data_IF_584335672487
#
_entry.id   IF_584335672487
#
_cell.length_a   1.000
_cell.length_b   1.000
_cell.length_c   1.000
_cell.angle_alpha   90.00
_cell.angle_beta   90.00
_cell.angle_gamma   90.00
#
_symmetry.space_group_name_H-M   'P 1'
#
loop_
_entity.id
_entity.type
_entity.pdbx_description
1 polymer ?
#
# COMPACT_ATOMS: atom_id res chain seq x y z
N UNK A 1 -13.07 -5.88 -9.78
CA UNK A 1 -13.06 -4.39 -9.58
C UNK A 1 -14.21 -3.67 -10.51
N UNK A 2 -14.37 -4.17 -11.75
CA UNK A 2 -15.01 -3.32 -12.07
C UNK A 2 -16.51 -3.04 -12.06
N UNK A 3 -17.50 -3.83 -10.79
CA UNK A 3 -18.40 -3.86 -10.27
C UNK A 3 -18.17 -1.97 -9.24
N UNK A 4 -17.00 -2.24 -8.17
CA UNK A 4 -17.62 -1.51 -7.85
C UNK A 4 -16.91 0.14 -8.04
N UNK A 5 -15.97 0.21 -9.39
CA UNK A 5 -16.01 1.33 -10.61
C UNK A 5 -16.84 1.82 -10.94
N UNK A 6 -18.30 1.25 -10.68
CA UNK A 6 -19.94 1.86 -11.19
C UNK A 6 -19.88 2.66 -10.41
N UNK A 7 -19.76 2.89 -8.99
CA UNK A 7 -20.07 3.70 -7.98
C UNK A 7 -19.01 4.21 -7.17
N UNK A 8 -17.86 3.91 -7.30
CA UNK A 8 -17.32 4.39 -6.46
C UNK A 8 -15.53 4.89 -7.05
N UNK A 9 -15.00 5.89 -6.98
CA UNK A 9 -13.88 6.54 -7.63
C UNK A 9 -12.48 5.98 -7.29
N UNK A 10 -12.20 5.17 -5.88
CA UNK A 10 -11.24 4.56 -5.02
C UNK A 10 -11.29 3.66 -4.45
N UNK A 11 -11.02 2.90 -4.09
CA UNK A 11 -10.61 1.76 -3.20
C UNK A 11 -10.01 2.15 -1.61
N UNK A 12 -10.30 1.60 -0.51
CA UNK A 12 -9.23 1.77 0.47
C UNK A 12 -9.28 0.28 1.29
N UNK A 13 -8.11 -0.57 1.01
CA UNK A 13 -8.44 -1.97 1.28
C UNK A 13 -7.44 -1.88 2.52
N UNK A 14 -8.01 -3.12 3.39
CA UNK A 14 -6.38 -3.17 4.37
C UNK A 14 -5.16 -3.58 3.70
N UNK A 15 -3.93 -3.53 3.89
CA UNK A 15 -3.00 -3.52 2.61
C UNK A 15 -2.32 -4.90 2.75
N UNK A 16 -2.97 -5.59 3.83
CA UNK A 16 -2.75 -7.22 4.03
C UNK A 16 -3.17 -7.86 2.84
N UNK A 17 -4.15 -7.02 2.14
CA UNK A 17 -5.17 -7.66 1.13
C UNK A 17 -4.07 -7.62 -0.04
N UNK A 18 -3.20 -6.43 -0.47
CA UNK A 18 -2.35 -5.96 -1.04
C UNK A 18 -1.06 -6.44 -1.43
N UNK A 19 -0.54 -7.68 -0.27
CA UNK A 19 0.60 -8.26 -0.39
C UNK A 19 0.26 -9.98 0.16
N UNK A 20 0.75 -10.34 -1.04
CA UNK A 20 0.44 -12.12 -0.54
C UNK A 20 1.07 -12.31 0.90
N UNK A 21 0.27 -13.64 1.09
CA UNK A 21 1.32 -14.29 2.18
C UNK A 21 2.33 -15.31 1.70
N UNK A 22 3.21 -15.20 2.29
CA UNK A 22 4.78 -15.66 2.57
C UNK A 22 5.38 -14.70 1.63
N UNK A 23 5.23 -13.59 1.77
CA UNK A 23 6.07 -12.61 1.73
C UNK A 23 7.04 -12.13 3.06
N UNK A 24 8.41 -12.09 2.39
CA UNK A 24 9.65 -12.26 3.40
C UNK A 24 10.26 -10.74 3.10
N UNK A 25 11.06 -10.20 4.22
CA UNK A 25 11.93 -9.15 3.84
C UNK A 25 12.92 -9.16 2.65
N UNK A 26 12.47 -8.38 1.59
CA UNK A 26 13.78 -8.42 0.58
C UNK A 26 12.69 -9.15 -0.78
N UNK A 27 11.60 -9.88 -0.62
CA UNK A 27 11.06 -10.81 -1.32
C UNK A 27 9.58 -10.65 -1.25
N UNK A 28 8.92 -9.53 -1.71
CA UNK A 28 7.55 -9.34 -1.57
C UNK A 28 6.69 -9.59 -2.86
N UNK A 29 5.60 -10.52 -2.67
CA UNK A 29 4.49 -10.68 -3.63
C UNK A 29 3.31 -10.06 -3.74
N UNK A 30 2.87 -10.03 -4.68
CA UNK A 30 1.69 -8.76 -4.80
C UNK A 30 0.38 -9.71 -5.18
N UNK A 31 -0.44 -9.08 -4.75
CA UNK A 31 -1.84 -9.43 -4.86
C UNK A 31 -2.53 -8.55 -6.73
N UNK A 32 -3.44 -8.93 -7.66
CA UNK A 32 -3.99 -8.27 -8.55
C UNK A 32 -4.61 -7.08 -8.07
N UNK A 33 -4.86 -6.67 -6.81
CA UNK A 33 -5.75 -6.05 -6.34
C UNK A 33 -5.65 -4.16 -6.90
N UNK A 34 -4.06 -4.01 -6.64
CA UNK A 34 -3.91 -2.08 -7.20
C UNK A 34 -3.90 -2.39 -8.76
N UNK A 35 -3.54 -3.48 -9.18
CA UNK A 35 -3.10 -3.47 -10.81
C UNK A 35 -4.97 -3.71 -11.21
N UNK A 36 -5.42 -4.64 -10.48
CA UNK A 36 -7.17 -4.39 -11.16
C UNK A 36 -7.64 -3.13 -10.65
N UNK A 37 -7.72 -2.27 -9.92
CA UNK A 37 -8.42 -0.96 -9.49
C UNK A 37 -7.46 0.17 -10.55
N UNK A 38 -6.23 0.10 -10.65
CA UNK A 38 -5.95 0.84 -12.04
C UNK A 38 -6.09 0.78 -13.32
N UNK A 39 -6.75 -0.40 -13.25
CA UNK A 39 -7.07 -0.79 -15.02
C UNK A 39 -8.35 -0.40 -14.95
N UNK A 40 -9.47 -0.02 -13.71
CA UNK A 40 -11.02 0.21 -13.95
C UNK A 40 -10.58 1.62 -13.29
N UNK A 41 -9.32 2.04 -13.54
CA UNK A 41 -8.81 4.02 -13.04
C UNK A 41 -9.60 3.99 -11.77
N UNK A 42 -9.80 3.83 -10.75
CA UNK A 42 -9.91 3.50 -9.53
C UNK A 42 -8.24 3.75 -8.62
N UNK A 43 -8.76 5.04 -7.69
CA UNK A 43 -7.55 5.43 -6.79
C UNK A 43 -7.07 3.84 -5.78
N UNK A 44 -6.16 3.95 -5.11
CA UNK A 44 -5.81 2.76 -4.36
C UNK A 44 -5.63 3.67 -3.21
N UNK A 45 -5.67 3.70 -1.80
CA UNK A 45 -5.52 4.64 -0.54
C UNK A 45 -5.25 3.61 0.54
N UNK A 46 -4.87 2.48 0.81
CA UNK A 46 -4.73 1.14 1.76
C UNK A 46 -4.34 1.61 2.89
N UNK A 47 -5.20 1.32 3.85
CA UNK A 47 -4.89 1.34 5.79
C UNK A 47 -4.37 0.09 6.36
N UNK A 48 -4.16 0.33 7.70
CA UNK A 48 -3.64 1.49 7.97
C UNK A 48 -1.60 1.45 8.11
N UNK A 49 -0.75 2.28 7.76
CA UNK A 49 0.31 1.95 7.95
C UNK A 49 0.86 2.30 9.41
N UNK A 50 1.29 1.55 10.45
CA UNK A 50 1.50 1.79 11.62
C UNK A 50 3.14 1.09 12.01
N UNK A 51 4.10 2.25 12.37
CA UNK A 51 5.40 1.78 12.67
C UNK A 51 5.56 1.19 13.89
N UNK A 52 4.55 0.91 14.93
CA UNK A 52 4.93 0.25 16.19
C UNK A 52 3.75 -1.08 15.73
N UNK A 53 3.28 -1.77 14.56
CA UNK A 53 2.81 -2.66 14.36
C UNK A 53 3.11 -2.99 12.95
N UNK A 54 4.33 -3.50 12.43
CA UNK A 54 4.80 -3.91 11.37
C UNK A 54 4.58 -5.61 11.18
N UNK A 55 3.89 -5.72 10.22
CA UNK A 55 4.03 -6.97 9.11
C UNK A 55 5.70 -7.81 9.37
N UNK A 56 5.51 -8.90 9.22
CA UNK A 56 6.91 -9.88 9.34
C UNK A 56 8.02 -9.50 7.84
N UNK A 57 7.25 -8.86 6.74
CA UNK A 57 8.21 -8.71 5.79
C UNK A 57 8.53 -7.32 5.88
N UNK A 58 8.14 -6.60 6.50
CA UNK A 58 8.82 -4.91 6.93
C UNK A 58 9.69 -4.69 8.38
N UNK A 59 10.97 -4.74 8.26
CA UNK A 59 11.93 -4.31 9.52
C UNK A 59 11.70 -3.46 9.77
N UNK A 60 11.37 -2.22 8.99
CA UNK A 60 11.08 -0.84 9.39
C UNK A 60 9.74 -0.25 8.98
N UNK A 61 9.31 0.69 8.97
CA UNK A 61 7.95 1.56 8.29
C UNK A 61 8.37 2.36 6.66
N UNK A 62 9.43 2.40 6.74
CA UNK A 62 9.92 3.22 5.31
C UNK A 62 10.14 1.80 5.01
N UNK A 63 10.44 0.44 4.96
CA UNK A 63 10.57 -0.29 3.80
C UNK A 63 9.30 -0.23 3.79
N UNK A 64 8.02 -0.87 4.93
CA UNK A 64 6.86 -0.46 4.19
C UNK A 64 6.26 0.40 3.61
N UNK A 65 6.25 1.22 3.97
CA UNK A 65 5.88 2.81 2.60
C UNK A 65 6.82 2.60 1.17
N UNK A 66 7.88 1.82 1.31
CA UNK A 66 8.70 1.62 -0.04
C UNK A 66 7.74 0.48 -1.05
N UNK A 67 7.12 -0.68 -0.31
CA UNK A 67 6.77 -1.46 -0.44
C UNK A 67 5.27 -1.59 -1.20
N UNK A 68 4.38 -0.47 -0.37
CA UNK A 68 2.99 0.20 -0.98
C UNK A 68 3.31 1.39 -1.63
N UNK A 69 4.19 2.26 -1.15
CA UNK A 69 4.08 3.40 -2.43
C UNK A 69 5.01 3.02 -3.97
N UNK A 70 5.49 2.49 -3.69
CA UNK A 70 6.70 2.41 -5.13
C UNK A 70 6.86 0.90 -5.59
N UNK A 71 6.02 -0.22 -5.14
CA UNK A 71 6.84 -1.29 -5.54
C UNK A 71 5.08 -1.75 -6.04
N UNK A 72 4.16 -1.18 -4.58
CA UNK A 72 2.99 -1.65 -5.41
C UNK A 72 2.23 -0.64 -6.23
N UNK A 73 2.53 0.60 -6.25
CA UNK A 73 1.85 1.64 -6.88
C UNK A 73 0.59 2.27 -6.17
N UNK A 74 0.35 2.31 -4.50
CA UNK A 74 -1.06 2.80 -4.27
C UNK A 74 -0.81 4.33 -4.30
N UNK A 75 -1.91 5.07 -4.62
CA UNK A 75 -1.96 6.68 -5.22
C UNK A 75 -1.94 7.34 -3.48
N UNK A 76 -1.97 6.91 -2.59
CA UNK A 76 -1.72 7.01 -1.39
C UNK A 76 -1.86 5.99 -0.52
N UNK A 77 -1.66 6.54 0.90
CA UNK A 77 -2.37 5.43 2.48
C UNK A 77 -2.26 6.07 3.53
N UNK A 78 -3.07 5.81 4.27
CA UNK A 78 -3.76 5.94 5.66
C UNK A 78 -2.32 5.23 6.60
N UNK A 79 -2.08 6.38 7.70
CA UNK A 79 -1.05 5.84 8.28
C UNK A 79 -1.22 6.21 9.55
N UNK A 80 -0.93 6.31 10.86
CA UNK A 80 -1.36 6.64 12.06
C UNK A 80 0.47 7.72 12.86
N UNK A 81 1.33 6.84 11.40
CA UNK A 81 2.59 7.96 11.94
C UNK A 81 2.44 9.50 10.48
N UNK A 82 1.65 10.47 10.66
CA UNK A 82 1.68 11.41 9.53
C UNK A 82 3.36 11.93 9.09
N UNK A 83 4.52 11.95 9.70
CA UNK A 83 5.25 12.82 10.30
C UNK A 83 6.06 11.97 9.21
N UNK A 84 6.43 10.34 9.49
CA UNK A 84 6.97 9.51 8.72
C UNK A 84 6.87 9.70 7.20
N UNK A 85 5.33 9.60 7.05
CA UNK A 85 5.16 9.39 5.74
C UNK A 85 5.34 10.31 4.94
N UNK A 86 5.31 11.53 5.39
CA UNK A 86 5.82 12.78 4.67
C UNK A 86 7.59 12.82 4.64
N UNK A 87 7.97 12.80 5.96
CA UNK A 87 9.54 12.64 5.22
C UNK A 87 10.15 11.82 4.40
N UNK A 88 9.31 10.35 4.78
CA UNK A 88 9.55 9.16 3.44
C UNK A 88 9.63 9.91 2.31
N UNK A 89 8.57 10.31 1.71
CA UNK A 89 8.14 10.91 0.24
C UNK A 89 9.05 12.20 0.04
N UNK A 90 9.35 12.74 1.09
CA UNK A 90 10.44 13.97 0.90
C UNK A 90 11.75 13.18 0.55
N UNK A 91 12.38 12.42 0.88
CA UNK A 91 13.43 12.02 0.91
C UNK A 91 13.71 10.91 -0.08
N UNK A 92 12.75 10.28 -0.97
CA UNK A 92 12.40 9.48 -1.80
C UNK A 92 12.50 10.04 -3.07
N UNK A 93 12.47 11.66 -3.13
CA UNK A 93 12.36 12.28 -4.60
C UNK A 93 14.03 12.40 -5.25
#
# INVERSE_FOLDING_TARGET
MKQIAQYADGIGPDYHMLVAEGSTPGHITFTAMVKEAHASKMQVHPYTVRADQLPDYATDVNQLYDVLYNQAGVDGLFTDFPDKAVQFLRTSQ
#
